data_IF_442257893492
#
_entry.id   IF_442257893492
#
_cell.length_a   1.000
_cell.length_b   1.000
_cell.length_c   1.000
_cell.angle_alpha   90.00
_cell.angle_beta   90.00
_cell.angle_gamma   90.00
#
_symmetry.space_group_name_H-M   'P 1'
#
loop_
_entity.id
_entity.type
_entity.pdbx_description
1 polymer ?
#
# COMPACT_ATOMS: atom_id res chain seq x y z
N UNK A 1 -12.77 13.51 -28.07
CA UNK A 1 -11.75 13.31 -26.48
C UNK A 1 -11.57 11.89 -26.66
N UNK A 2 -10.31 11.76 -26.67
CA UNK A 2 -10.03 9.93 -26.54
C UNK A 2 -10.21 9.31 -25.38
N UNK A 3 -10.96 8.69 -24.69
CA UNK A 3 -11.69 8.08 -23.80
C UNK A 3 -10.62 7.03 -22.85
N UNK A 4 -9.46 7.81 -22.30
CA UNK A 4 -8.10 7.03 -21.66
C UNK A 4 -8.55 6.79 -20.31
N UNK A 5 -8.48 5.58 -19.49
CA UNK A 5 -8.96 5.06 -18.78
C UNK A 5 -7.51 4.99 -18.12
N UNK A 6 -7.00 5.65 -16.71
CA UNK A 6 -6.00 5.09 -15.28
C UNK A 6 -6.45 3.68 -15.11
N UNK A 7 -4.89 2.83 -15.37
CA UNK A 7 -5.62 1.56 -14.59
C UNK A 7 -4.19 1.53 -13.30
N UNK A 8 -4.54 1.14 -12.63
CA UNK A 8 -4.27 0.84 -11.44
C UNK A 8 -4.26 -0.49 -10.76
N UNK A 9 -3.07 -1.16 -10.52
CA UNK A 9 -3.02 -2.52 -10.34
C UNK A 9 -2.14 -2.56 -8.77
N UNK A 10 -3.10 -3.30 -8.16
CA UNK A 10 -2.63 -3.74 -6.71
C UNK A 10 -1.81 -4.96 -6.81
N UNK A 11 -0.16 -4.53 -6.81
CA UNK A 11 1.01 -5.92 -6.73
C UNK A 11 0.91 -6.39 -6.12
N UNK A 12 0.25 -6.35 -4.87
CA UNK A 12 0.34 -6.28 -3.35
C UNK A 12 -0.87 -6.87 -3.22
N UNK A 13 -0.94 -6.93 -1.59
CA UNK A 13 -2.42 -6.32 -0.53
C UNK A 13 -1.50 -6.93 1.12
N UNK A 14 -2.51 -6.58 2.09
CA UNK A 14 -2.21 -6.69 3.37
C UNK A 14 -1.98 -8.24 4.12
N UNK A 15 -3.22 -8.68 3.38
CA UNK A 15 -3.74 -10.14 4.17
C UNK A 15 -3.26 -11.10 3.17
N UNK A 16 -2.63 -10.84 2.12
CA UNK A 16 -2.32 -12.22 0.90
C UNK A 16 -1.10 -13.04 1.66
N UNK A 17 -0.97 -14.14 1.80
CA UNK A 17 -0.18 -15.27 2.24
C UNK A 17 1.05 -15.75 0.54
N UNK A 18 1.91 -15.26 0.98
CA UNK A 18 2.85 -15.70 0.15
C UNK A 18 3.36 -17.05 0.03
N UNK A 19 2.26 -18.29 1.06
CA UNK A 19 2.84 -19.28 1.29
C UNK A 19 1.81 -19.96 -0.05
N UNK A 20 0.56 -19.02 0.08
CA UNK A 20 -0.88 -19.66 -0.30
C UNK A 20 -1.09 -18.92 -1.86
N UNK A 21 -0.27 -17.99 -2.64
CA UNK A 21 -0.56 -16.96 -3.22
C UNK A 21 0.72 -16.78 -3.79
N UNK A 22 0.80 -16.10 -5.15
CA UNK A 22 1.92 -15.78 -5.62
C UNK A 22 1.72 -13.88 -5.27
N UNK A 23 2.41 -13.89 -4.36
CA UNK A 23 2.76 -12.53 -4.01
C UNK A 23 4.08 -12.13 -3.95
N UNK A 24 4.41 -10.83 -4.13
CA UNK A 24 5.68 -10.33 -4.39
C UNK A 24 6.47 -9.61 -2.99
N UNK A 25 7.45 -10.07 -2.25
CA UNK A 25 7.94 -9.87 -1.16
C UNK A 25 9.11 -8.70 -1.32
N UNK A 26 9.97 -9.44 -2.31
CA UNK A 26 11.25 -8.81 -2.29
C UNK A 26 11.38 -7.71 -3.02
N UNK A 27 12.26 -6.58 -2.99
CA UNK A 27 12.75 -5.42 -4.30
C UNK A 27 12.50 -6.14 -5.51
N UNK A 28 13.32 -7.13 -5.31
CA UNK A 28 13.12 -7.39 -6.88
C UNK A 28 12.05 -8.69 -7.48
N UNK A 29 10.98 -9.32 -6.65
CA UNK A 29 9.74 -9.45 -7.37
C UNK A 29 8.94 -8.46 -6.99
N UNK A 30 9.18 -6.86 -6.29
CA UNK A 30 7.85 -6.05 -6.89
C UNK A 30 8.25 -5.48 -7.89
N UNK A 31 9.78 -5.47 -8.13
CA UNK A 31 10.13 -4.65 -9.94
C UNK A 31 9.92 -5.66 -10.70
N UNK A 32 9.86 -7.21 -11.10
CA UNK A 32 9.24 -8.00 -11.67
C UNK A 32 7.94 -7.98 -11.84
N UNK A 33 7.15 -7.29 -10.71
CA UNK A 33 5.62 -7.52 -10.95
C UNK A 33 5.22 -6.23 -11.49
N UNK A 34 5.71 -5.25 -10.99
CA UNK A 34 5.28 -3.72 -11.59
C UNK A 34 5.92 -3.61 -12.82
N UNK A 35 7.08 -4.64 -13.61
CA UNK A 35 7.47 -4.72 -14.88
C UNK A 35 5.77 -4.83 -15.85
N UNK A 36 5.59 -6.28 -15.30
CA UNK A 36 4.26 -6.93 -15.61
C UNK A 36 3.22 -6.20 -15.54
N UNK A 37 2.98 -5.42 -14.74
CA UNK A 37 1.75 -4.27 -14.50
C UNK A 37 1.92 -3.43 -15.34
N UNK A 38 3.19 -3.12 -15.84
CA UNK A 38 3.12 -1.88 -16.61
C UNK A 38 3.26 -2.33 -18.52
N UNK A 39 3.69 -3.57 -18.60
CA UNK A 39 3.93 -4.16 -19.86
C UNK A 39 2.38 -4.28 -20.10
N UNK A 40 1.24 -4.70 -19.28
CA UNK A 40 -0.06 -5.19 -19.66
C UNK A 40 -0.17 -3.61 -19.87
N UNK A 41 -0.05 -2.64 -19.57
CA UNK A 41 -0.81 -0.96 -19.26
C UNK A 41 -1.15 -0.09 -18.34
N UNK A 42 -0.57 -0.55 -17.55
CA UNK A 42 -0.76 -0.09 -16.13
C UNK A 42 -0.12 1.13 -15.92
N UNK A 43 -0.94 2.27 -15.67
CA UNK A 43 -0.13 3.61 -15.28
C UNK A 43 0.37 3.72 -13.90
N UNK A 44 -0.14 3.11 -13.01
CA UNK A 44 -0.16 2.92 -11.44
C UNK A 44 -0.42 1.63 -10.98
N UNK A 45 0.81 1.47 -9.84
CA UNK A 45 1.21 0.31 -9.35
C UNK A 45 0.35 0.85 -7.51
N UNK A 46 -0.17 0.12 -6.81
CA UNK A 46 -0.39 0.02 -5.60
C UNK A 46 0.38 -0.82 -4.65
N UNK A 47 0.67 -0.46 -3.56
CA UNK A 47 2.20 -1.40 -2.87
C UNK A 47 1.99 -1.47 -1.59
N UNK A 48 1.93 -2.27 -1.11
CA UNK A 48 2.06 -2.66 0.27
C UNK A 48 3.46 -3.20 0.73
N UNK A 49 4.56 -2.74 1.61
CA UNK A 49 5.82 -3.19 1.95
C UNK A 49 5.64 -4.42 3.01
N UNK A 50 6.57 -5.72 2.35
CA UNK A 50 6.48 -6.58 3.47
C UNK A 50 7.53 -7.51 4.35
N UNK A 51 8.13 -8.01 5.33
CA UNK A 51 9.30 -8.21 5.50
C UNK A 51 10.01 -9.46 5.13
N UNK A 52 11.57 -8.86 4.72
CA UNK A 52 12.25 -8.90 4.10
C UNK A 52 12.72 -10.92 4.99
N UNK A 53 12.58 -11.27 6.72
CA UNK A 53 13.10 -12.21 6.96
C UNK A 53 12.21 -13.72 6.20
N UNK A 54 13.12 -14.33 6.16
CA UNK A 54 12.50 -15.82 5.74
C UNK A 54 10.85 -16.31 6.23
N UNK A 55 10.18 -16.47 5.87
CA UNK A 55 8.75 -17.05 6.30
C UNK A 55 8.01 -15.93 6.75
N UNK A 56 8.66 -14.51 7.09
CA UNK A 56 7.73 -13.67 7.26
C UNK A 56 7.17 -12.35 6.57
N UNK A 57 6.83 -12.91 5.45
CA UNK A 57 6.59 -11.94 3.93
C UNK A 57 5.27 -11.60 3.69
N UNK A 58 4.24 -12.53 4.64
CA UNK A 58 2.79 -12.52 5.46
C UNK A 58 2.78 -11.30 6.03
N UNK A 59 3.54 -10.53 6.46
CA UNK A 59 3.56 -9.89 7.62
C UNK A 59 3.80 -8.19 6.78
N UNK A 60 3.51 -7.81 7.12
CA UNK A 60 3.23 -5.78 6.91
C UNK A 60 5.33 -5.42 7.26
N UNK A 61 5.52 -4.72 6.55
CA UNK A 61 6.99 -4.01 6.62
C UNK A 61 6.39 -2.16 6.64
N UNK A 62 7.39 -1.42 7.86
CA UNK A 62 6.82 -0.32 8.10
C UNK A 62 8.34 0.41 8.14
N UNK A 63 9.57 -0.50 7.61
CA UNK A 63 10.86 0.10 7.76
C UNK A 63 11.13 0.63 6.26
N UNK A 64 11.50 2.00 6.40
CA UNK A 64 12.23 2.52 5.78
C UNK A 64 12.67 2.36 4.28
N UNK A 65 14.17 1.37 5.36
CA UNK A 65 14.66 1.09 4.17
C UNK A 65 14.44 0.39 3.12
N UNK A 66 13.39 -0.74 3.78
CA UNK A 66 12.91 -1.63 3.12
C UNK A 66 12.53 -0.92 1.59
N UNK A 67 11.43 -0.27 2.00
CA UNK A 67 10.28 0.39 1.39
C UNK A 67 11.10 1.21 0.54
N UNK A 68 12.07 2.13 0.40
CA UNK A 68 13.31 2.77 -0.13
C UNK A 68 13.61 1.78 -1.58
N UNK A 69 14.30 0.60 -0.90
CA UNK A 69 14.68 -0.98 -1.80
C UNK A 69 13.70 -0.98 -2.90
N UNK A 70 12.56 -1.45 -2.31
CA UNK A 70 11.68 -1.52 -3.23
C UNK A 70 10.86 -0.45 -4.50
N UNK A 71 10.84 0.97 -3.62
CA UNK A 71 10.29 1.65 -4.55
C UNK A 71 11.83 1.73 -5.54
N UNK A 72 13.09 1.74 -5.68
CA UNK A 72 14.41 2.30 -6.32
C UNK A 72 14.14 1.29 -7.49
N UNK A 73 13.91 -0.39 -7.12
CA UNK A 73 14.07 -1.07 -7.69
C UNK A 73 12.77 -1.09 -9.18
N UNK A 74 11.69 -0.88 -8.24
CA UNK A 74 10.67 -0.70 -9.12
C UNK A 74 10.53 0.37 -9.98
N UNK A 75 10.90 1.52 -9.37
CA UNK A 75 11.49 2.46 -10.75
C UNK A 75 12.29 2.69 -11.57
N UNK A 76 13.79 1.72 -10.90
CA UNK A 76 14.68 1.05 -12.09
C UNK A 76 14.48 0.33 -13.42
N UNK A 77 13.13 -0.62 -12.76
CA UNK A 77 13.04 -1.52 -13.81
C UNK A 77 11.42 -0.53 -14.49
N UNK A 78 11.07 0.57 -14.41
CA UNK A 78 9.80 0.98 -14.81
C UNK A 78 9.81 2.42 -14.89
N UNK A 79 10.57 3.09 -15.28
CA UNK A 79 10.83 4.75 -15.34
C UNK A 79 9.18 5.20 -16.02
N UNK A 80 9.10 6.34 -15.15
CA UNK A 80 7.46 6.59 -15.52
C UNK A 80 6.62 5.73 -15.01
N UNK A 81 6.62 4.69 -14.24
CA UNK A 81 5.55 4.47 -13.81
C UNK A 81 4.94 4.71 -12.47
N UNK A 82 3.78 5.69 -12.09
CA UNK A 82 3.36 5.94 -10.94
C UNK A 82 3.18 5.20 -9.76
N UNK A 83 3.98 5.11 -8.57
CA UNK A 83 3.75 4.14 -7.16
C UNK A 83 2.85 5.05 -6.43
N UNK A 84 2.16 4.00 -6.04
CA UNK A 84 0.83 4.68 -5.30
C UNK A 84 1.45 3.39 -3.84
N UNK A 85 1.75 4.08 -2.75
CA UNK A 85 2.23 3.28 -1.87
C UNK A 85 1.14 3.61 -0.57
N UNK A 86 0.87 2.31 -0.01
CA UNK A 86 -0.30 2.12 1.24
C UNK A 86 0.47 3.22 2.21
N UNK A 87 -0.19 3.58 3.27
CA UNK A 87 -0.46 4.00 4.63
C UNK A 87 -1.52 3.63 5.59
N UNK A 88 -1.97 2.34 5.04
CA UNK A 88 -2.69 2.12 6.08
C UNK A 88 -1.92 1.17 7.24
N UNK A 89 -2.15 1.42 8.30
CA UNK A 89 -1.28 0.96 9.71
C UNK A 89 -2.57 0.75 10.61
N UNK A 90 -2.94 -0.32 11.10
CA UNK A 90 -3.85 -0.91 11.93
C UNK A 90 -3.15 -0.44 13.27
N UNK A 91 -3.84 0.02 13.92
CA UNK A 91 -3.48 0.65 15.38
C UNK A 91 -2.78 2.12 15.37
N UNK A 92 -2.63 2.75 16.71
CA UNK A 92 -1.72 3.78 16.86
C UNK A 92 -0.43 4.26 16.56
N UNK A 93 0.22 2.83 16.20
CA UNK A 93 1.18 3.76 15.86
C UNK A 93 1.84 3.18 14.51
N UNK A 94 1.75 4.76 13.84
CA UNK A 94 1.44 4.53 12.53
C UNK A 94 3.11 5.59 11.98
N UNK A 95 3.82 5.39 12.88
CA UNK A 95 5.18 6.74 12.55
C UNK A 95 6.24 5.97 11.39
N UNK A 96 6.19 4.78 11.63
CA UNK A 96 6.73 3.94 10.15
C UNK A 96 6.01 4.28 9.03
N UNK A 97 4.87 4.36 8.98
CA UNK A 97 4.41 4.83 7.92
C UNK A 97 4.61 5.95 6.97
N UNK A 98 4.74 7.08 7.87
CA UNK A 98 5.55 8.33 7.50
C UNK A 98 6.74 8.60 7.26
N UNK A 99 7.67 7.59 8.27
CA UNK A 99 8.81 7.51 7.91
C UNK A 99 9.24 6.91 6.48
N UNK A 100 8.29 5.87 5.97
CA UNK A 100 7.98 5.39 4.83
C UNK A 100 8.02 6.30 3.86
N UNK A 101 6.93 7.16 3.73
CA UNK A 101 6.68 8.28 2.67
C UNK A 101 8.15 8.69 2.47
N UNK A 102 8.77 9.76 3.96
CA UNK A 102 9.70 10.08 3.81
C UNK A 102 10.98 9.60 2.85
N UNK A 103 10.89 9.00 2.92
CA UNK A 103 12.20 7.61 2.79
C UNK A 103 11.89 7.51 1.08
N UNK A 104 11.01 7.32 0.95
CA UNK A 104 10.54 6.99 -0.63
C UNK A 104 10.16 8.26 -1.33
N UNK A 105 9.34 8.92 -1.12
CA UNK A 105 8.82 10.16 -1.70
C UNK A 105 8.01 9.46 -2.90
N UNK A 106 7.06 8.68 -2.96
CA UNK A 106 5.89 8.86 -3.94
C UNK A 106 5.43 9.35 -4.61
N UNK A 107 5.23 9.24 -5.90
CA UNK A 107 4.13 9.96 -6.76
C UNK A 107 2.60 10.02 -6.22
N UNK A 108 2.20 9.19 -5.68
CA UNK A 108 0.99 9.26 -4.96
C UNK A 108 1.21 7.99 -3.42
N UNK A 109 0.62 8.08 -2.68
CA UNK A 109 -0.04 7.24 -1.47
C UNK A 109 -1.29 7.22 -1.30
N UNK A 110 -2.17 5.82 -0.99
CA UNK A 110 -3.31 5.57 0.02
C UNK A 110 -3.52 6.31 0.91
N UNK A 111 -4.64 7.36 1.36
CA UNK A 111 -5.03 7.83 2.63
C UNK A 111 -6.41 7.39 2.72
N UNK A 112 -6.67 6.82 4.09
CA UNK A 112 -7.86 6.14 4.29
C UNK A 112 -8.92 7.24 5.07
N UNK A 113 -9.62 7.56 4.84
CA UNK A 113 -10.28 8.89 4.83
C UNK A 113 -11.00 9.17 6.23
N UNK A 114 -11.19 7.75 6.95
CA UNK A 114 -11.65 7.42 8.07
C UNK A 114 -12.04 6.62 8.78
N UNK A 115 -12.10 6.25 10.34
CA UNK A 115 -12.22 5.05 10.38
C UNK A 115 -13.70 4.09 10.25
N UNK A 116 -13.37 2.86 9.96
CA UNK A 116 -14.13 1.75 9.27
C UNK A 116 -14.25 1.31 10.61
N UNK A 117 -15.78 -0.07 10.54
CA UNK A 117 -15.74 -1.59 11.20
C UNK A 117 -15.07 -2.68 10.20
N UNK A 118 -14.04 -3.26 10.64
CA UNK A 118 -13.04 -3.82 10.01
C UNK A 118 -13.78 -5.45 10.03
N UNK A 119 -14.66 -5.94 9.18
CA UNK A 119 -15.69 -7.09 9.34
C UNK A 119 -15.31 -7.70 8.09
N UNK A 120 -14.81 -9.26 8.49
CA UNK A 120 -15.36 -10.34 7.22
C UNK A 120 -15.61 -11.32 7.95
N UNK A 121 -16.98 -11.94 7.30
CA UNK A 121 -17.74 -13.45 7.84
C UNK A 121 -17.24 -14.47 7.21
N UNK A 122 -17.28 -15.51 7.69
CA UNK A 122 -17.31 -17.17 6.88
C UNK A 122 -18.16 -17.34 5.98
N UNK A 123 -18.14 -18.27 5.28
CA UNK A 123 -19.43 -18.81 4.42
C UNK A 123 -20.35 -19.43 5.56
N UNK A 124 -19.81 -19.92 6.27
CA UNK A 124 -20.71 -20.79 7.69
C UNK A 124 -21.21 -19.67 8.46
N UNK A 125 -20.87 -18.34 8.16
CA UNK A 125 -21.92 -17.21 9.08
C UNK A 125 -20.54 -16.71 10.21
N UNK A 126 -19.45 -17.24 10.74
CA UNK A 126 -18.65 -17.08 11.97
C UNK A 126 -17.64 -16.38 11.23
N UNK A 127 -16.99 -15.20 12.38
CA UNK A 127 -16.14 -14.28 12.17
C UNK A 127 -14.80 -15.00 11.62
N UNK A 128 -14.10 -14.48 10.27
CA UNK A 128 -13.31 -14.98 10.03
C UNK A 128 -11.74 -14.54 10.84
N UNK A 129 -11.88 -13.49 11.49
CA UNK A 129 -11.23 -12.51 13.10
C UNK A 129 -12.04 -11.68 13.68
N UNK A 130 -11.48 -11.12 14.89
CA UNK A 130 -12.74 -10.76 15.60
C UNK A 130 -12.45 -9.30 15.17
N UNK A 131 -14.11 -9.16 15.12
CA UNK A 131 -14.85 -7.70 14.53
C UNK A 131 -13.46 -6.64 15.11
N UNK A 132 -13.10 -6.16 14.22
CA UNK A 132 -12.19 -4.71 14.57
C UNK A 132 -12.43 -2.84 14.13
N UNK A 133 -12.11 -2.11 14.99
CA UNK A 133 -11.71 -1.09 14.19
C UNK A 133 -10.73 -0.77 13.29
N UNK A 134 -10.61 -0.55 12.04
CA UNK A 134 -9.56 -0.16 11.92
C UNK A 134 -9.30 1.88 11.62
N UNK A 135 -8.94 1.98 12.50
CA UNK A 135 -8.53 3.36 13.00
C UNK A 135 -7.91 4.48 12.44
N UNK A 136 -8.67 5.37 11.87
CA UNK A 136 -8.32 6.44 11.23
C UNK A 136 -8.72 8.00 11.92
N UNK A 137 -8.59 7.87 13.00
CA UNK A 137 -9.09 9.20 13.22
C UNK A 137 -8.41 10.47 12.51
N UNK A 138 -9.36 11.74 12.69
CA UNK A 138 -8.99 13.18 11.84
C UNK A 138 -7.64 13.43 11.91
N UNK A 139 -6.61 13.23 13.17
CA UNK A 139 -5.51 13.57 13.60
C UNK A 139 -4.39 12.65 13.20
N UNK A 140 -4.59 11.38 13.03
CA UNK A 140 -4.09 10.64 11.85
C UNK A 140 -3.92 10.54 10.56
N UNK A 141 -5.35 11.17 9.88
CA UNK A 141 -5.24 11.44 8.72
C UNK A 141 -4.42 12.50 8.19
N UNK A 142 -4.87 13.81 9.24
CA UNK A 142 -3.86 15.32 9.30
C UNK A 142 -2.73 14.96 8.94
N UNK A 143 -1.69 14.09 9.47
CA UNK A 143 -0.43 13.91 10.10
C UNK A 143 0.05 13.35 8.68
N UNK A 144 -0.26 12.23 8.09
CA UNK A 144 -0.76 11.69 6.88
C UNK A 144 -0.47 12.47 5.63
N UNK A 145 -1.52 14.03 5.63
CA UNK A 145 -1.42 14.51 4.82
C UNK A 145 -0.66 15.61 5.00
N UNK A 146 -0.29 16.03 5.81
CA UNK A 146 1.06 16.54 6.13
C UNK A 146 2.47 16.08 5.79
N UNK A 147 2.40 15.20 6.13
CA UNK A 147 3.73 13.90 5.33
C UNK A 147 3.39 14.77 4.20
N UNK A 148 2.77 13.90 3.35
CA UNK A 148 2.22 14.13 1.73
C UNK A 148 2.39 15.20 1.20
N UNK A 149 2.12 16.39 1.65
CA UNK A 149 2.64 17.68 1.12
C UNK A 149 4.08 18.05 1.66
N UNK A 150 5.00 17.43 2.59
CA UNK A 150 6.12 17.47 2.77
C UNK A 150 6.90 17.10 1.49
N UNK A 151 6.66 15.71 0.89
CA UNK A 151 7.37 14.88 0.61
C UNK A 151 7.09 15.24 -0.87
N UNK A 152 6.06 16.09 -1.81
CA UNK A 152 5.60 16.51 -2.56
C UNK A 152 4.47 15.45 -3.12
N UNK A 153 3.89 14.16 -2.14
CA UNK A 153 3.23 12.79 -2.87
C UNK A 153 1.61 13.29 -2.85
N UNK A 154 0.85 13.25 -4.04
CA UNK A 154 -0.34 12.99 -4.00
C UNK A 154 -1.22 12.23 -3.47
N UNK A 155 -2.45 12.56 -2.81
CA UNK A 155 -3.11 11.39 -1.76
C UNK A 155 -4.41 10.58 -2.61
N UNK A 156 -4.73 9.56 -2.57
CA UNK A 156 -5.86 8.98 -2.92
C UNK A 156 -5.99 8.63 -1.86
N UNK A 157 -7.59 8.89 -1.80
CA UNK A 157 -8.66 8.84 -0.76
C UNK A 157 -9.43 7.39 -0.74
N UNK A 158 -8.79 6.66 0.23
CA UNK A 158 -9.86 5.71 0.11
C UNK A 158 -10.66 5.51 1.21
N UNK A 159 -12.30 5.44 0.55
CA UNK A 159 -13.63 6.23 1.18
C UNK A 159 -14.29 4.29 1.33
N UNK A 160 -14.28 4.36 2.41
CA UNK A 160 -14.99 2.64 2.29
C UNK A 160 -16.36 2.94 2.88
N UNK A 161 -16.95 3.75 3.16
CA UNK A 161 -17.90 4.12 3.80
C UNK A 161 -18.35 5.67 3.35
N UNK A 162 -19.78 5.67 4.02
CA UNK A 162 -20.43 7.38 3.98
C UNK A 162 -20.38 8.09 4.90
N UNK A 163 -19.33 7.84 6.14
CA UNK A 163 -19.18 7.95 7.29
C UNK A 163 -18.02 9.37 7.42
#
# INVERSE_FOLDING_TARGET
MSDKAIITCSITGVLTDPAQHHVPVTPEQLAAEARRAYDAGASVVHVHFRQQAPGKGHLPSWDPAVAKACVDAMRAACPGLIINQTTGVVGPDYQGALDCLRATKPEMAACNAGSLNYLKVRSNGTWAWPPMLFDNQPAKVQDILDVMAETGTLPEFECFDVG
#
